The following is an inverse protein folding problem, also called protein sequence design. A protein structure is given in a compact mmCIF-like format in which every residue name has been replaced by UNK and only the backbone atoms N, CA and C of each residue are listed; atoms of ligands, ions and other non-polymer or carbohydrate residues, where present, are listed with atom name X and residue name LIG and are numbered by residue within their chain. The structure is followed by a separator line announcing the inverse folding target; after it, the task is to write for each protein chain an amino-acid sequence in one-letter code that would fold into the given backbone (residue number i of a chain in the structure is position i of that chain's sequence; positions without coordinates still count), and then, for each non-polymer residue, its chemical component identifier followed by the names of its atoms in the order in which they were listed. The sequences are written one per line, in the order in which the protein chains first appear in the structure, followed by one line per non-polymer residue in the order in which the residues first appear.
data_IF_024290903577
#
_entry.id   IF_024290903577
#
_cell.length_a   1.000
_cell.length_b   1.000
_cell.length_c   1.000
_cell.angle_alpha   90.00
_cell.angle_beta   90.00
_cell.angle_gamma   90.00
#
_symmetry.space_group_name_H-M   'P 1'
#
loop_
_entity.id
_entity.type
_entity.pdbx_description
1 polymer ?
#
# COMPACT_ATOMS: atom_id res chain seq x y z
N UNK A 1 -56.19 33.80 -34.62
CA UNK A 1 -55.15 33.85 -33.56
C UNK A 1 -54.24 33.14 -33.03
N UNK A 2 -53.01 32.69 -32.99
CA UNK A 2 -52.30 32.20 -32.40
C UNK A 2 -52.17 31.15 -31.53
N UNK A 3 -51.48 29.68 -31.99
CA UNK A 3 -51.59 28.69 -31.16
C UNK A 3 -49.98 28.93 -30.78
N UNK A 4 -49.80 29.02 -29.36
CA UNK A 4 -48.73 29.14 -28.59
C UNK A 4 -48.54 27.44 -28.31
N UNK A 5 -47.34 27.63 -29.21
CA UNK A 5 -46.38 26.18 -28.98
C UNK A 5 -45.65 26.33 -27.44
N UNK A 6 -45.68 25.90 -26.43
CA UNK A 6 -44.72 25.39 -25.29
C UNK A 6 -43.40 24.29 -25.62
N UNK A 7 -42.18 24.84 -25.75
CA UNK A 7 -41.34 23.83 -25.51
C UNK A 7 -40.95 23.30 -24.52
N UNK A 8 -41.56 21.99 -24.48
CA UNK A 8 -40.72 20.72 -22.89
C UNK A 8 -39.37 20.97 -23.32
N UNK A 9 -38.78 21.80 -22.08
CA UNK A 9 -37.55 21.52 -22.40
C UNK A 9 -36.78 20.39 -21.00
N UNK A 10 -36.46 19.27 -21.64
CA UNK A 10 -36.13 18.05 -21.28
C UNK A 10 -34.46 18.54 -20.70
N UNK A 11 -34.36 18.24 -19.34
CA UNK A 11 -32.96 18.87 -18.61
C UNK A 11 -33.01 17.23 -18.40
N UNK A 12 -31.54 17.09 -19.26
CA UNK A 12 -31.09 15.52 -18.69
C UNK A 12 -30.41 15.81 -17.63
N UNK A 13 -30.36 15.49 -16.71
CA UNK A 13 -29.22 15.61 -15.25
C UNK A 13 -28.07 14.30 -15.27
N UNK A 14 -27.05 14.70 -16.14
CA UNK A 14 -26.05 13.56 -16.33
C UNK A 14 -25.74 13.59 -14.94
N UNK A 15 -26.21 12.36 -14.05
CA UNK A 15 -25.05 12.03 -13.09
C UNK A 15 -23.75 11.65 -12.94
N UNK A 16 -22.70 12.91 -13.00
CA UNK A 16 -21.36 11.71 -12.87
C UNK A 16 -21.33 11.17 -11.93
N UNK A 17 -20.73 10.08 -11.56
CA UNK A 17 -20.53 8.56 -10.42
C UNK A 17 -19.05 9.65 -10.53
N UNK A 18 -18.88 10.03 -9.18
CA UNK A 18 -17.21 10.08 -9.15
C UNK A 18 -17.22 8.97 -8.24
N UNK A 19 -16.54 7.85 -8.83
CA UNK A 19 -16.20 6.72 -8.28
C UNK A 19 -14.77 7.08 -7.59
N UNK A 20 -14.41 7.21 -6.20
CA UNK A 20 -13.09 8.07 -5.88
C UNK A 20 -12.46 6.56 -6.07
N UNK A 21 -11.59 6.17 -6.97
CA UNK A 21 -10.27 5.33 -6.94
C UNK A 21 -9.66 5.17 -5.96
N UNK A 22 -9.68 4.07 -4.73
CA UNK A 22 -8.64 3.81 -3.80
C UNK A 22 -7.48 3.83 -4.40
N UNK A 23 -6.60 4.39 -3.70
CA UNK A 23 -5.08 4.82 -3.62
C UNK A 23 -4.63 3.14 -3.96
N UNK A 24 -3.62 3.14 -4.70
CA UNK A 24 -3.07 1.64 -4.72
C UNK A 24 -1.97 1.19 -3.15
N UNK A 25 -2.44 0.22 -2.70
CA UNK A 25 -2.40 -0.73 -1.35
C UNK A 25 -3.32 -0.24 -0.49
N UNK A 26 -4.03 0.76 -0.25
CA UNK A 26 -4.81 1.20 0.74
C UNK A 26 -6.14 0.09 0.83
N UNK A 27 -6.24 -0.55 0.26
CA UNK A 27 -7.49 -1.83 0.86
C UNK A 27 -6.47 -2.60 1.13
N UNK A 28 -5.80 -3.27 0.79
CA UNK A 28 -4.67 -4.41 1.51
C UNK A 28 -3.76 -3.35 3.07
N UNK A 29 -3.50 -2.16 2.74
CA UNK A 29 -3.20 -1.64 4.35
C UNK A 29 -4.62 -1.61 5.54
N UNK A 30 -5.62 -1.35 5.02
CA UNK A 30 -7.10 -1.71 5.28
C UNK A 30 -7.63 -3.02 6.23
N UNK A 31 -7.18 -4.11 4.95
CA UNK A 31 -7.86 -5.51 5.27
C UNK A 31 -6.43 -6.17 6.24
N UNK A 32 -5.61 -6.13 5.66
CA UNK A 32 -4.26 -6.83 6.46
C UNK A 32 -3.48 -5.32 7.86
N UNK A 33 -2.80 -5.06 7.03
CA UNK A 33 -1.95 -4.22 7.63
C UNK A 33 -2.24 -3.73 9.18
N UNK A 34 -3.88 -2.93 8.89
CA UNK A 34 -4.14 -1.80 10.08
C UNK A 34 -3.97 -2.42 11.51
N UNK A 35 -4.36 -3.45 11.04
CA UNK A 35 -4.69 -4.35 12.06
C UNK A 35 -3.07 -4.41 13.13
N UNK A 36 -2.33 -4.08 13.26
CA UNK A 36 -1.18 -3.65 13.94
C UNK A 36 -0.66 -2.23 14.05
N UNK A 37 -0.44 -1.81 12.04
CA UNK A 37 0.03 -0.66 12.28
C UNK A 37 -1.13 0.44 12.27
N UNK A 38 -2.24 0.53 12.60
CA UNK A 38 -2.92 1.60 13.15
C UNK A 38 -2.70 1.88 14.11
N UNK A 39 -2.74 1.10 15.30
CA UNK A 39 -2.32 1.49 16.29
C UNK A 39 -1.01 1.10 17.26
N UNK A 40 -0.11 0.45 16.41
CA UNK A 40 0.98 0.33 16.52
C UNK A 40 0.84 -1.01 17.68
N UNK A 41 0.57 -1.73 17.42
CA UNK A 41 0.87 -3.26 18.56
C UNK A 41 1.67 -4.03 18.44
N UNK A 42 2.17 -4.25 18.84
CA UNK A 42 3.70 -4.99 20.14
C UNK A 42 4.88 -4.43 18.92
N UNK A 43 4.77 -2.22 19.23
CA UNK A 43 5.58 -1.78 18.86
C UNK A 43 6.03 -1.56 17.23
N UNK A 44 4.70 -1.85 16.45
CA UNK A 44 4.47 -1.68 15.22
C UNK A 44 4.73 0.20 14.85
N UNK A 45 5.52 0.31 13.74
CA UNK A 45 5.56 1.89 13.15
C UNK A 45 4.35 1.99 12.64
N UNK A 46 3.47 3.39 13.73
CA UNK A 46 2.43 3.77 13.33
C UNK A 46 2.21 4.04 11.73
N UNK A 47 1.21 3.79 11.44
CA UNK A 47 0.60 4.29 9.97
C UNK A 47 0.74 5.70 10.04
N UNK A 48 1.46 6.87 9.51
CA UNK A 48 1.15 8.29 9.65
C UNK A 48 2.33 8.97 10.25
N UNK A 49 3.29 7.71 11.42
CA UNK A 49 3.94 8.20 12.40
C UNK A 49 5.14 8.82 11.58
N UNK A 50 5.67 9.92 11.29
CA UNK A 50 6.81 10.57 10.10
C UNK A 50 7.98 9.99 11.07
N UNK A 51 7.85 10.27 11.94
CA UNK A 51 9.32 9.63 12.72
C UNK A 51 9.81 8.51 12.89
N UNK A 52 8.66 7.73 13.14
CA UNK A 52 9.17 6.50 13.30
C UNK A 52 9.44 5.38 11.80
N UNK A 53 8.78 6.33 10.62
CA UNK A 53 8.91 5.81 9.32
C UNK A 53 9.83 6.38 8.87
N UNK A 54 10.95 7.75 9.21
CA UNK A 54 11.84 8.06 8.98
C UNK A 54 13.12 7.68 8.01
N UNK A 55 13.34 6.69 9.50
CA UNK A 55 14.59 5.89 9.08
C UNK A 55 14.21 4.71 8.13
N UNK A 56 12.85 4.01 8.16
CA UNK A 56 13.00 3.25 7.76
C UNK A 56 12.27 3.27 6.09
N UNK A 57 12.02 4.32 5.78
CA UNK A 57 12.39 4.78 4.40
C UNK A 57 13.36 5.48 3.92
N UNK A 58 14.25 5.63 4.67
CA UNK A 58 15.89 6.16 4.37
C UNK A 58 16.17 4.31 3.93
N UNK A 59 16.18 3.52 4.43
CA UNK A 59 16.15 2.02 4.19
C UNK A 59 16.33 2.07 3.01
N UNK A 60 15.00 2.63 2.04
CA UNK A 60 14.78 2.52 0.48
C UNK A 60 13.66 1.30 0.01
N UNK A 61 12.89 1.29 -0.77
CA UNK A 61 11.68 0.60 -0.89
C UNK A 61 11.82 -0.87 -1.10
N UNK A 62 13.38 -1.09 -1.97
CA UNK A 62 13.24 -2.22 -2.48
C UNK A 62 13.31 -3.27 -1.04
N UNK A 63 14.38 -2.18 -0.15
CA UNK A 63 14.90 -3.44 1.30
C UNK A 63 14.01 -3.52 2.20
N UNK A 64 12.81 -2.18 2.55
CA UNK A 64 11.99 -1.95 3.38
C UNK A 64 11.08 -3.20 2.94
N UNK A 65 10.80 -3.23 1.57
CA UNK A 65 9.68 -4.16 1.15
C UNK A 65 9.62 -5.31 1.71
N UNK A 66 10.94 -5.95 1.27
CA UNK A 66 11.30 -7.15 0.77
C UNK A 66 11.94 -7.94 2.48
N UNK A 67 12.01 -6.81 2.96
CA UNK A 67 12.37 -7.59 4.78
C UNK A 67 10.95 -7.51 5.91
N UNK A 68 10.13 -6.71 5.35
CA UNK A 68 9.07 -6.58 5.69
C UNK A 68 7.81 -8.14 5.43
N UNK A 69 8.17 -8.43 4.35
CA UNK A 69 7.40 -9.30 3.83
C UNK A 69 8.18 -10.62 4.00
N UNK A 70 9.59 -10.83 4.13
CA UNK A 70 10.27 -12.17 4.77
C UNK A 70 9.38 -12.15 6.59
N UNK A 71 9.12 -11.05 7.19
CA UNK A 71 8.72 -11.04 8.76
C UNK A 71 10.20 -10.41 9.05
N UNK A 72 9.96 -9.57 10.31
CA UNK A 72 10.87 -8.98 10.82
C UNK A 72 10.54 -8.08 12.26
N UNK A 73 10.69 -8.91 13.63
CA UNK A 73 10.76 -8.01 14.61
C UNK A 73 9.46 -8.08 15.02
N UNK A 74 8.93 -9.28 15.29
CA UNK A 74 7.30 -9.64 15.44
C UNK A 74 6.11 -9.31 14.24
N UNK A 75 6.53 -8.73 13.16
CA UNK A 75 5.95 -8.57 12.24
C UNK A 75 5.88 -9.70 11.54
N UNK A 76 4.42 -10.51 11.01
CA UNK A 76 4.52 -11.84 10.22
C UNK A 76 4.99 -11.77 8.81
N UNK A 77 5.72 -12.41 8.40
CA UNK A 77 5.87 -13.00 7.06
C UNK A 77 4.60 -12.23 6.19
N UNK A 78 4.65 -12.05 5.09
CA UNK A 78 3.28 -11.47 4.09
C UNK A 78 2.67 -10.55 5.01
N UNK A 79 2.94 -10.11 6.44
CA UNK A 79 1.91 -9.54 7.17
C UNK A 79 1.07 -10.08 7.69
N UNK A 80 1.17 -11.74 7.45
CA UNK A 80 0.10 -12.31 8.24
C UNK A 80 -1.26 -13.31 6.99
N UNK A 81 -0.31 -12.63 5.95
CA UNK A 81 -1.43 -13.60 4.65
C UNK A 81 -0.53 -14.29 3.94
N UNK A 82 -1.12 -15.43 4.16
CA UNK A 82 -0.30 -16.47 3.48
C UNK A 82 -0.23 -16.58 1.74
N UNK A 83 -0.96 -15.94 1.10
CA UNK A 83 -1.87 -15.95 0.55
C UNK A 83 -1.44 -14.63 -0.59
N UNK A 84 -0.56 -13.67 0.59
CA UNK A 84 -0.27 -12.16 -0.38
C UNK A 84 0.37 -12.05 -1.72
N UNK A 85 0.57 -11.88 -2.44
CA UNK A 85 0.96 -11.49 -3.62
C UNK A 85 2.56 -10.73 -2.91
N UNK A 86 3.61 -10.65 -3.95
CA UNK A 86 4.93 -9.55 -3.37
C UNK A 86 3.81 -8.38 -4.20
N UNK A 87 3.77 -8.14 -5.15
CA UNK A 87 2.53 -6.80 -5.69
C UNK A 87 1.89 -6.21 -4.74
N UNK A 88 0.79 -6.65 -4.32
CA UNK A 88 -0.30 -6.62 -3.45
C UNK A 88 0.55 -5.60 -2.27
N UNK A 89 1.44 -6.89 -1.75
CA UNK A 89 2.01 -6.06 -0.77
C UNK A 89 2.79 -4.78 -0.79
N UNK A 90 3.50 -4.72 -1.98
CA UNK A 90 4.32 -4.24 -1.81
C UNK A 90 4.20 -2.70 -1.86
N UNK A 91 2.25 -2.67 -3.24
CA UNK A 91 1.48 -1.13 -2.69
C UNK A 91 1.43 -0.71 -1.60
N UNK A 92 0.45 -1.88 -0.75
CA UNK A 92 0.25 -1.57 0.49
C UNK A 92 1.52 -1.16 1.28
N UNK A 93 3.08 -1.44 1.36
CA UNK A 93 4.23 -0.75 1.78
C UNK A 93 4.28 0.98 1.22
N UNK A 94 4.47 0.75 0.44
CA UNK A 94 4.69 2.14 -0.78
C UNK A 94 3.24 3.20 -0.34
N UNK A 95 1.82 2.66 -0.08
CA UNK A 95 0.83 3.28 0.54
C UNK A 95 1.34 4.10 2.58
N UNK A 96 1.89 2.99 2.97
CA UNK A 96 1.76 3.10 4.72
C UNK A 96 3.29 4.16 4.53
N UNK A 97 4.35 4.17 3.61
CA UNK A 97 5.35 4.67 3.54
C UNK A 97 5.13 6.27 3.12
N UNK A 98 4.60 6.61 2.21
CA UNK A 98 4.06 7.65 1.70
C UNK A 98 3.30 8.31 2.58
N UNK A 99 2.04 7.56 3.32
CA UNK A 99 1.39 8.39 3.98
C UNK A 99 2.11 8.64 5.70
N UNK A 100 3.48 8.23 5.57
CA UNK A 100 4.31 8.89 7.03
C UNK A 100 5.43 9.65 6.10
N UNK A 101 5.11 10.47 5.05
CA UNK A 101 6.40 11.29 4.29
C UNK A 101 7.39 10.79 3.39
N UNK A 102 6.97 9.75 3.02
CA UNK A 102 7.91 8.94 1.88
C UNK A 102 7.17 9.44 0.34
N UNK A 103 7.67 9.21 -0.47
CA UNK A 103 7.34 9.63 -1.88
C UNK A 103 7.84 8.24 -2.49
N UNK A 104 7.31 7.43 -2.52
CA UNK A 104 7.78 5.98 -3.44
C UNK A 104 6.46 5.80 -4.42
N UNK A 105 7.05 5.18 -5.81
CA UNK A 105 6.14 5.08 -6.69
C UNK A 105 5.40 2.99 -5.77
N UNK A 106 4.03 3.21 -7.12
CA UNK A 106 3.74 1.46 -7.51
C UNK A 106 4.73 0.88 -7.67
N UNK A 107 5.53 -0.15 -7.29
CA UNK A 107 6.24 -0.78 -7.82
C UNK A 107 6.43 -1.58 -9.24
N UNK A 108 6.98 -0.88 -10.02
CA UNK A 108 7.17 -1.69 -11.85
C UNK A 108 7.71 -2.76 -11.48
N UNK A 109 7.80 -3.42 -12.71
CA UNK A 109 8.10 -5.04 -13.02
C UNK A 109 9.63 -4.81 -12.22
N UNK A 110 10.52 -4.05 -12.70
CA UNK A 110 11.95 -3.74 -12.36
C UNK A 110 12.02 -3.52 -10.97
N UNK A 111 11.23 -2.63 -10.23
CA UNK A 111 11.47 -2.70 -8.81
C UNK A 111 10.63 -4.26 -8.48
N UNK A 112 10.07 -4.64 -8.35
CA UNK A 112 9.35 -5.76 -8.01
C UNK A 112 10.65 -6.79 -8.44
N UNK A 113 11.20 -7.01 -9.84
CA UNK A 113 12.34 -7.81 -9.92
C UNK A 113 13.62 -7.93 -8.83
N UNK A 114 14.01 -6.18 -8.53
CA UNK A 114 14.79 -6.17 -7.28
C UNK A 114 14.48 -6.41 -6.04
N UNK A 115 13.07 -6.20 -5.32
CA UNK A 115 12.26 -6.22 -4.14
C UNK A 115 12.67 -8.29 -3.68
N UNK A 116 12.17 -9.00 -5.21
CA UNK A 116 12.47 -10.44 -5.29
C UNK A 116 13.75 -11.01 -5.07
N UNK A 117 14.73 -10.17 -5.52
CA UNK A 117 15.82 -10.22 -5.79
C UNK A 117 16.43 -10.43 -3.83
N UNK A 118 16.22 -9.16 -3.38
CA UNK A 118 16.19 -9.11 -2.12
C UNK A 118 15.61 -10.04 -1.20
N UNK A 119 14.46 -10.35 -1.28
CA UNK A 119 13.58 -11.32 -0.21
C UNK A 119 14.15 -12.78 -0.38
N UNK A 120 15.45 -13.31 -1.33
CA UNK A 120 15.94 -14.05 -1.80
C UNK A 120 17.17 -14.27 -0.64
N UNK A 121 18.32 -13.01 -0.99
CA UNK A 121 19.50 -12.86 -0.20
C UNK A 121 18.73 -12.88 1.28
N UNK A 122 17.84 -12.22 1.70
CA UNK A 122 17.41 -12.06 3.07
C UNK A 122 16.85 -13.35 3.85
N UNK A 123 16.17 -14.60 2.99
CA UNK A 123 16.12 -16.14 3.52
C UNK A 123 17.35 -16.51 3.43
N UNK A 124 18.10 -16.82 2.12
CA UNK A 124 19.19 -17.30 2.20
C UNK A 124 20.49 -16.65 3.60
N UNK A 125 20.50 -15.05 4.15
CA UNK A 125 20.95 -14.87 5.15
C UNK A 125 20.20 -15.34 6.51
N UNK A 126 18.66 -15.30 6.78
CA UNK A 126 18.38 -16.63 7.73
C UNK A 126 18.56 -17.85 7.58
N UNK A 127 18.56 -18.89 6.72
CA UNK A 127 19.00 -20.16 6.88
C UNK A 127 20.30 -20.41 7.38
N UNK A 128 21.37 -19.39 7.08
CA UNK A 128 22.60 -19.20 7.58
C UNK A 128 23.21 -19.12 9.20
N UNK A 129 21.95 -18.34 9.69
CA UNK A 129 21.92 -17.96 11.01
C UNK A 129 21.28 -18.94 12.02
N UNK A 130 20.11 -20.10 11.72
CA UNK A 130 19.64 -21.05 11.84
C UNK A 130 21.20 -22.62 12.07
#
# INVERSE_FOLDING_TARGET
MNLSLRPFILVAVSTANLAAFAEPGENTYKQVCAACHASGVLNAPKFGDKAKWAPLIAEGQVTLTAHAYVGIRGMPAKGGNPNMTIETFSDAVAYMANKAGGNWKTPDAKTLAAINKEIESRKAGLNKKQ
#
